data_IF_051634959938
#
_entry.id   IF_051634959938
#
_cell.length_a   1.000
_cell.length_b   1.000
_cell.length_c   1.000
_cell.angle_alpha   90.00
_cell.angle_beta   90.00
_cell.angle_gamma   90.00
#
_symmetry.space_group_name_H-M   'P 1'
#
loop_
_entity.id
_entity.type
_entity.pdbx_description
1 polymer ?
#
# COMPACT_ATOMS: atom_id res chain seq x y z
N UNK A 1 -9.69 -20.52 13.30
CA UNK A 1 -10.60 -21.26 12.87
C UNK A 1 -9.99 -22.18 11.95
N UNK A 2 -9.20 -21.14 10.76
CA UNK A 2 -8.99 -21.69 9.60
C UNK A 2 -7.51 -23.11 9.75
N UNK A 3 -6.60 -22.34 10.49
CA UNK A 3 -5.73 -23.73 11.01
C UNK A 3 -6.50 -24.93 11.29
N UNK A 4 -7.53 -25.42 12.22
CA UNK A 4 -7.99 -26.24 12.81
C UNK A 4 -8.43 -26.88 11.50
N UNK A 5 -8.70 -26.38 10.57
CA UNK A 5 -9.66 -27.51 9.67
C UNK A 5 -8.40 -28.22 8.72
N UNK A 6 -7.24 -28.11 8.56
CA UNK A 6 -5.84 -28.66 7.67
C UNK A 6 -5.84 -29.99 8.31
N UNK A 7 -6.26 -30.76 8.23
CA UNK A 7 -6.15 -32.62 8.59
C UNK A 7 -4.81 -32.91 8.06
N UNK A 8 -3.75 -32.83 8.82
CA UNK A 8 -2.37 -33.40 8.13
C UNK A 8 -2.83 -34.94 8.20
N UNK A 9 -2.56 -35.93 7.37
CA UNK A 9 -2.00 -37.22 7.50
C UNK A 9 -0.80 -36.91 8.61
N UNK A 10 -1.41 -38.07 9.63
CA UNK A 10 -0.47 -37.85 10.95
C UNK A 10 0.65 -39.01 10.83
N UNK A 11 1.84 -39.07 10.71
CA UNK A 11 2.98 -39.48 10.95
C UNK A 11 3.30 -39.70 12.47
N UNK A 12 1.99 -40.32 13.14
CA UNK A 12 1.51 -40.16 14.88
C UNK A 12 2.65 -39.70 15.81
N UNK A 13 3.91 -39.83 15.66
CA UNK A 13 4.80 -39.72 16.94
C UNK A 13 5.80 -38.52 16.86
N UNK A 14 5.23 -37.52 16.06
CA UNK A 14 6.56 -36.22 16.41
C UNK A 14 5.41 -34.81 16.35
N UNK A 15 5.52 -34.32 17.40
CA UNK A 15 4.58 -32.96 18.00
C UNK A 15 4.80 -31.79 16.70
N UNK A 16 3.68 -31.87 15.97
CA UNK A 16 4.06 -30.71 14.75
C UNK A 16 4.09 -29.62 15.34
N UNK A 17 5.44 -29.10 15.73
CA UNK A 17 5.50 -27.61 15.82
C UNK A 17 5.76 -26.45 14.41
N UNK A 18 4.38 -26.02 14.52
CA UNK A 18 4.19 -25.07 13.59
C UNK A 18 5.74 -24.18 13.10
N UNK A 19 5.74 -24.07 12.04
CA UNK A 19 6.99 -23.45 11.65
C UNK A 19 6.33 -22.48 10.47
N UNK A 20 6.59 -20.82 10.99
CA UNK A 20 6.62 -20.04 10.04
C UNK A 20 7.30 -19.95 8.94
N UNK A 21 8.27 -20.44 8.65
CA UNK A 21 9.07 -20.53 7.11
C UNK A 21 8.40 -21.52 6.52
N UNK A 22 7.41 -21.75 6.97
CA UNK A 22 6.42 -22.25 6.19
C UNK A 22 5.74 -21.37 4.98
N UNK A 23 5.10 -20.11 5.72
CA UNK A 23 5.08 -18.83 4.88
C UNK A 23 6.14 -18.32 3.71
N UNK A 24 6.49 -19.17 2.77
CA UNK A 24 7.62 -18.95 2.41
C UNK A 24 7.13 -19.12 1.06
N UNK A 25 6.82 -18.33 -0.10
CA UNK A 25 6.59 -18.72 -1.32
C UNK A 25 7.59 -19.82 -1.98
N UNK A 26 6.92 -20.94 -2.81
CA UNK A 26 7.44 -22.04 -3.14
C UNK A 26 6.78 -23.31 -1.97
N UNK A 27 6.61 -22.78 -0.55
CA UNK A 27 6.59 -24.48 0.32
C UNK A 27 5.73 -25.10 -0.26
N UNK A 28 5.39 -26.11 0.36
CA UNK A 28 4.46 -26.94 -0.17
C UNK A 28 2.70 -26.69 0.62
N UNK A 29 2.76 -25.74 1.89
CA UNK A 29 1.76 -25.13 2.46
C UNK A 29 1.49 -23.85 1.50
N UNK A 30 1.95 -23.22 1.12
CA UNK A 30 1.80 -22.22 -0.28
C UNK A 30 1.32 -22.78 -1.01
N UNK A 31 1.42 -23.92 -1.44
CA UNK A 31 0.65 -24.35 -2.89
C UNK A 31 -0.20 -25.18 -1.79
N UNK A 32 -0.83 -25.11 -0.95
CA UNK A 32 -2.13 -25.90 -0.60
C UNK A 32 -2.47 -24.68 -0.01
N UNK A 33 -2.57 -23.74 0.31
CA UNK A 33 -2.72 -22.31 0.80
C UNK A 33 -3.50 -21.46 -1.00
N UNK A 34 -2.60 -21.56 -1.79
CA UNK A 34 -2.88 -20.75 -2.93
C UNK A 34 -4.12 -21.69 -3.76
N UNK A 35 -4.00 -23.37 -3.92
CA UNK A 35 -5.12 -24.03 -4.26
C UNK A 35 -6.13 -23.74 -3.61
N UNK A 36 -6.39 -23.61 -2.45
CA UNK A 36 -7.34 -23.13 -1.35
C UNK A 36 -8.16 -22.07 -1.62
N UNK A 37 -7.37 -21.32 -1.74
CA UNK A 37 -7.98 -19.64 -2.24
C UNK A 37 -8.36 -19.46 -3.49
N UNK A 38 -8.02 -20.60 -4.70
CA UNK A 38 -8.98 -19.99 -5.93
C UNK A 38 -10.17 -21.04 -5.93
N UNK A 39 -9.88 -22.20 -5.04
CA UNK A 39 -11.12 -23.28 -5.11
C UNK A 39 -12.12 -22.46 -4.22
N UNK A 40 -11.53 -21.87 -2.93
CA UNK A 40 -12.68 -20.89 -2.39
C UNK A 40 -13.21 -19.86 -2.95
N UNK A 41 -12.85 -19.25 -3.87
CA UNK A 41 -12.74 -18.14 -4.27
C UNK A 41 -13.43 -18.30 -5.71
N UNK A 42 -13.39 -19.06 -6.08
CA UNK A 42 -13.97 -19.27 -7.64
C UNK A 42 -14.76 -19.52 -8.05
N UNK A 43 -15.93 -19.37 -7.13
CA UNK A 43 -17.83 -19.37 -6.84
C UNK A 43 -17.76 -17.89 -6.49
N UNK A 44 -17.12 -16.84 -5.62
CA UNK A 44 -16.95 -16.07 -5.00
C UNK A 44 -18.29 -15.24 -5.61
N UNK A 45 -18.37 -14.28 -6.87
CA UNK A 45 -19.12 -13.90 -7.45
C UNK A 45 -20.30 -13.54 -7.49
N UNK A 46 -20.99 -14.99 -7.16
CA UNK A 46 -22.71 -14.74 -7.08
C UNK A 46 -22.82 -14.77 -5.38
N UNK A 47 -21.72 -15.23 -4.84
CA UNK A 47 -21.25 -15.20 -3.65
C UNK A 47 -21.84 -14.09 -2.60
N UNK A 48 -21.39 -13.21 -3.28
CA UNK A 48 -20.49 -11.96 -2.77
C UNK A 48 -21.42 -10.54 -3.58
N UNK A 49 -22.14 -10.80 -4.24
CA UNK A 49 -22.87 -9.87 -5.52
C UNK A 49 -22.25 -9.29 -6.01
N UNK A 50 -20.41 -9.30 -6.62
CA UNK A 50 -20.02 -8.87 -6.99
C UNK A 50 -19.71 -8.99 -8.71
N UNK A 51 -18.96 -8.17 -9.67
CA UNK A 51 -19.02 -8.40 -10.95
C UNK A 51 -17.78 -9.47 -11.07
N UNK A 52 -17.18 -9.53 -10.66
CA UNK A 52 -15.83 -10.35 -10.56
C UNK A 52 -14.35 -10.32 -9.56
N UNK A 53 -14.60 -11.56 -9.62
CA UNK A 53 -13.39 -12.17 -8.28
C UNK A 53 -11.91 -12.14 -9.45
N UNK A 54 -10.94 -11.82 -8.95
CA UNK A 54 -9.68 -12.07 -9.16
C UNK A 54 -8.84 -12.75 -8.00
N UNK A 55 -8.39 -13.25 -8.25
CA UNK A 55 -7.15 -14.22 -6.97
C UNK A 55 -5.47 -14.44 -7.36
N UNK A 56 -5.01 -13.97 -7.13
CA UNK A 56 -3.45 -14.00 -7.34
C UNK A 56 -2.42 -14.23 -6.58
N UNK A 57 -2.37 -15.63 -6.45
CA UNK A 57 -1.48 -15.91 -5.30
C UNK A 57 -0.25 -15.95 -5.40
N UNK A 58 0.73 -16.63 -4.43
CA UNK A 58 2.19 -16.85 -4.54
C UNK A 58 2.49 -17.34 -5.62
N UNK A 59 1.79 -18.59 -6.35
CA UNK A 59 2.13 -18.86 -7.56
C UNK A 59 2.55 -17.97 -8.26
N UNK A 60 2.01 -17.01 -8.49
CA UNK A 60 2.04 -16.10 -9.48
C UNK A 60 3.45 -14.85 -9.08
N UNK A 61 4.03 -14.96 -10.18
CA UNK A 61 4.98 -13.84 -10.04
C UNK A 61 4.52 -12.40 -9.31
N UNK A 62 5.42 -11.49 -8.90
CA UNK A 62 5.69 -10.61 -8.25
C UNK A 62 5.10 -10.44 -6.69
N UNK A 63 4.69 -9.72 -6.13
CA UNK A 63 4.20 -9.14 -4.62
C UNK A 63 2.75 -8.87 -5.19
N UNK A 64 1.99 -9.45 -3.92
CA UNK A 64 0.69 -8.61 -3.63
C UNK A 64 0.75 -7.25 -4.18
N UNK A 65 1.16 -6.28 -3.33
CA UNK A 65 1.04 -4.78 -3.64
C UNK A 65 0.97 -4.49 -5.10
N UNK A 66 2.46 -4.89 -6.50
CA UNK A 66 2.75 -4.99 -6.64
C UNK A 66 1.86 -5.17 -7.96
N UNK A 67 1.28 -6.70 -8.44
CA UNK A 67 0.28 -7.04 -8.71
C UNK A 67 -1.42 -6.43 -8.71
N UNK A 68 -1.50 -5.99 -7.77
CA UNK A 68 -2.72 -4.64 -7.34
C UNK A 68 -2.81 -3.56 -8.40
N UNK A 69 -1.48 -3.10 -7.90
CA UNK A 69 -1.46 -2.09 -8.79
C UNK A 69 -0.99 -1.89 -10.09
N UNK A 70 -0.20 -3.52 -10.54
CA UNK A 70 -0.32 -3.65 -12.47
C UNK A 70 -1.62 -3.73 -12.74
N UNK A 71 -2.54 -4.32 -11.96
CA UNK A 71 -4.00 -4.24 -12.31
C UNK A 71 -4.54 -3.15 -12.47
N UNK A 72 -4.27 -2.06 -11.27
CA UNK A 72 -4.84 -0.76 -12.08
C UNK A 72 -4.00 0.39 -13.05
N UNK A 73 -2.64 -0.10 -13.12
CA UNK A 73 -2.45 0.57 -14.01
C UNK A 73 -3.02 0.20 -16.09
N UNK A 74 -3.11 -1.41 -16.10
CA UNK A 74 -3.38 -2.47 -17.00
C UNK A 74 -5.26 -2.47 -17.51
N UNK A 75 -5.56 -1.23 -16.50
CA UNK A 75 -7.24 -1.56 -16.37
C UNK A 75 -8.02 -0.05 -16.67
N UNK A 76 -8.90 0.44 -17.14
CA UNK A 76 -8.98 1.83 -17.27
C UNK A 76 -9.94 2.38 -16.76
N UNK A 77 -9.38 2.19 -15.49
CA UNK A 77 -10.33 2.80 -13.83
C UNK A 77 -10.28 3.98 -13.26
N UNK A 78 -9.93 5.36 -14.37
CA UNK A 78 -10.11 6.43 -14.64
C UNK A 78 -11.32 7.20 -13.81
N UNK A 79 -12.58 6.42 -14.20
CA UNK A 79 -13.94 6.80 -13.48
C UNK A 79 -14.16 5.94 -12.11
N UNK A 80 -13.38 5.09 -11.58
CA UNK A 80 -13.60 3.90 -10.44
C UNK A 80 -13.07 4.48 -8.96
N UNK A 81 -13.57 4.36 -8.17
CA UNK A 81 -13.18 4.58 -6.74
C UNK A 81 -12.53 3.23 -6.56
N UNK A 82 -11.12 3.23 -6.12
CA UNK A 82 -10.80 2.10 -5.56
C UNK A 82 -10.26 2.08 -4.29
N UNK A 83 -11.08 1.28 -3.66
CA UNK A 83 -10.48 0.69 -2.26
C UNK A 83 -9.54 -0.24 -2.21
N UNK A 84 -8.00 0.12 -1.76
CA UNK A 84 -7.09 -1.06 -1.41
C UNK A 84 -6.84 -1.30 -0.09
N UNK A 85 -7.03 -2.36 0.50
CA UNK A 85 -7.05 -2.98 1.72
C UNK A 85 -5.88 -3.52 2.16
N UNK A 86 -5.15 -2.81 3.10
CA UNK A 86 -4.03 -3.54 3.87
C UNK A 86 -3.02 -2.69 5.26
N UNK A 87 -2.06 -3.41 5.57
CA UNK A 87 -1.54 -2.53 6.93
C UNK A 87 -0.17 -2.17 6.60
N UNK A 88 0.04 -2.50 5.12
CA UNK A 88 1.62 -1.77 4.94
C UNK A 88 1.39 -0.20 4.51
N UNK A 89 2.61 0.48 4.96
CA UNK A 89 2.66 1.79 4.75
C UNK A 89 3.19 2.60 3.33
N UNK A 90 3.57 1.27 2.34
CA UNK A 90 4.28 1.38 1.10
C UNK A 90 2.82 1.67 0.08
N UNK A 91 1.65 0.42 0.46
CA UNK A 91 0.28 0.76 -0.11
C UNK A 91 0.12 2.48 -0.38
N UNK A 92 0.92 3.67 1.21
CA UNK A 92 0.15 4.75 1.05
C UNK A 92 0.80 5.12 -0.34
N UNK A 93 1.78 5.15 -0.48
CA UNK A 93 2.97 5.57 -1.38
C UNK A 93 2.53 5.42 -2.95
N UNK A 94 2.68 3.84 -2.38
CA UNK A 94 1.95 3.91 -4.35
C UNK A 94 0.56 4.10 -4.35
N UNK A 95 -0.60 4.22 -3.74
CA UNK A 95 -1.74 4.78 -3.99
C UNK A 95 -1.17 6.18 -3.99
N UNK A 96 -0.42 7.16 -3.60
CA UNK A 96 -0.46 8.32 -4.42
C UNK A 96 0.19 8.76 -5.68
N UNK A 97 1.18 7.54 -5.71
CA UNK A 97 1.89 7.54 -7.15
C UNK A 97 0.59 7.35 -8.45
N UNK A 98 -0.36 6.44 -8.31
CA UNK A 98 -1.58 6.10 -8.82
C UNK A 98 -2.69 6.66 -8.79
N UNK A 99 -2.78 7.71 -8.28
CA UNK A 99 -3.73 9.39 -8.29
C UNK A 99 -4.05 9.11 -9.71
N UNK A 100 -3.20 9.67 -10.92
CA UNK A 100 -3.55 9.82 -12.16
C UNK A 100 -4.55 8.60 -13.04
N UNK A 101 -4.74 6.87 -12.29
CA UNK A 101 -5.10 6.24 -12.77
C UNK A 101 -6.63 5.74 -12.47
N UNK A 102 -6.72 6.69 -11.07
CA UNK A 102 -8.66 6.35 -10.68
C UNK A 102 -9.27 7.60 -10.41
N UNK A 103 -10.24 7.58 -10.37
CA UNK A 103 -11.33 8.65 -9.66
C UNK A 103 -11.04 9.33 -8.18
N UNK A 104 -10.83 8.12 -7.31
CA UNK A 104 -10.36 8.44 -6.03
C UNK A 104 -9.49 6.73 -5.78
N UNK A 105 -8.74 7.07 -5.11
CA UNK A 105 -8.27 5.90 -4.27
C UNK A 105 -8.43 6.13 -2.50
N UNK A 106 -8.49 4.91 -1.71
CA UNK A 106 -8.54 4.74 -0.69
C UNK A 106 -7.82 3.80 -0.20
N UNK A 107 -7.00 3.98 0.93
CA UNK A 107 -6.26 2.95 1.47
C UNK A 107 -6.98 2.41 3.23
N UNK A 108 -8.18 1.08 2.66
CA UNK A 108 -8.61 0.65 4.18
C UNK A 108 -7.35 -0.03 4.97
N UNK A 109 -7.75 -0.22 6.43
CA UNK A 109 -6.77 -0.54 6.89
C UNK A 109 -7.39 -0.78 8.31
N UNK A 110 -7.10 -1.84 9.46
CA UNK A 110 -7.60 -1.28 10.82
C UNK A 110 -6.65 -0.25 11.68
N UNK A 111 -7.08 0.08 12.51
CA UNK A 111 -6.28 1.25 13.11
C UNK A 111 -5.23 0.51 14.36
N UNK A 112 -3.84 0.71 13.65
CA UNK A 112 -2.96 0.65 14.50
C UNK A 112 -3.04 1.03 15.94
N UNK A 113 -3.12 0.18 17.46
CA UNK A 113 -2.54 0.42 18.54
C UNK A 113 -2.53 1.83 18.85
N UNK A 114 -1.45 2.03 18.36
CA UNK A 114 -0.29 3.39 17.95
C UNK A 114 -0.86 4.73 17.60
N UNK A 115 -1.65 4.77 16.56
CA UNK A 115 -2.64 5.33 16.12
C UNK A 115 -3.93 5.88 17.15
N UNK A 116 -3.97 4.95 17.94
CA UNK A 116 -5.63 5.04 18.43
C UNK A 116 -5.28 6.75 19.57
N UNK A 117 -3.96 6.63 20.01
CA UNK A 117 -4.18 7.64 21.16
C UNK A 117 -4.01 9.20 20.19
N UNK A 118 -3.81 9.20 18.63
CA UNK A 118 -3.15 10.04 18.00
C UNK A 118 -5.16 10.74 16.92
N UNK A 119 -6.15 9.89 17.71
CA UNK A 119 -7.58 10.39 16.99
C UNK A 119 -8.10 11.56 17.55
N UNK A 120 -8.56 12.50 17.48
CA UNK A 120 -9.19 13.28 18.10
C UNK A 120 -10.49 12.30 18.68
N UNK A 121 -10.80 12.97 20.31
CA UNK A 121 -11.80 12.24 21.10
C UNK A 121 -12.88 12.04 20.68
N UNK A 122 -13.16 13.17 20.00
CA UNK A 122 -14.86 13.26 19.28
C UNK A 122 -15.09 12.10 18.49
N UNK A 123 -13.87 11.66 17.61
CA UNK A 123 -14.20 10.32 16.96
C UNK A 123 -14.28 8.72 17.46
N UNK A 124 -15.40 8.27 17.84
CA UNK A 124 -15.40 7.23 18.64
C UNK A 124 -15.15 6.27 17.92
N UNK A 125 -14.19 5.57 17.98
CA UNK A 125 -13.80 4.26 17.34
C UNK A 125 -13.80 3.17 18.39
N UNK A 126 -14.94 2.18 17.43
CA UNK A 126 -14.72 0.79 18.32
C UNK A 126 -13.08 -0.32 17.75
N UNK A 127 -13.40 -0.81 18.46
CA UNK A 127 -11.98 -1.67 18.24
C UNK A 127 -11.90 -2.71 16.64
N UNK A 128 -13.05 -3.12 16.44
CA UNK A 128 -13.43 -3.88 14.89
C UNK A 128 -13.59 -2.91 13.63
N UNK A 129 -13.21 -1.11 13.70
CA UNK A 129 -13.15 -0.42 13.05
C UNK A 129 -12.60 -0.40 11.74
N UNK A 130 -12.31 -0.34 10.61
CA UNK A 130 -11.64 -0.01 9.46
C UNK A 130 -11.51 1.40 9.15
N UNK A 131 -10.44 1.70 9.19
CA UNK A 131 -10.24 2.89 8.81
C UNK A 131 -10.33 3.51 7.13
N UNK A 132 -10.46 4.24 6.58
CA UNK A 132 -10.08 4.51 5.35
C UNK A 132 -9.17 5.97 4.90
N UNK A 133 -8.40 5.89 4.29
CA UNK A 133 -7.07 6.99 4.59
C UNK A 133 -7.62 7.44 2.34
N UNK A 134 -8.42 8.52 2.88
CA UNK A 134 -8.69 8.98 1.64
C UNK A 134 -7.17 9.96 1.11
N UNK A 135 -6.51 8.73 -0.29
CA UNK A 135 -5.51 9.40 -0.71
C UNK A 135 -5.30 10.46 -1.58
N UNK A 136 -6.26 10.81 -1.73
CA UNK A 136 -6.85 12.37 -2.80
C UNK A 136 -6.71 13.57 -2.04
N UNK A 137 -7.04 13.43 -0.69
CA UNK A 137 -7.28 14.36 0.24
C UNK A 137 -5.83 14.77 0.87
N UNK A 138 -5.04 13.24 1.00
CA UNK A 138 -3.34 13.49 1.48
C UNK A 138 -2.85 13.87 0.47
N UNK A 139 -3.02 13.96 -0.83
CA UNK A 139 -2.48 14.57 -1.71
C UNK A 139 -1.90 16.02 -1.93
N UNK A 140 -3.42 16.27 -1.53
CA UNK A 140 -3.72 17.68 -1.40
C UNK A 140 -3.12 18.38 -0.18
N UNK A 141 -2.95 17.83 0.90
CA UNK A 141 -2.27 18.31 2.49
C UNK A 141 -0.99 18.01 2.13
N UNK A 142 -0.57 17.19 1.37
CA UNK A 142 1.02 17.29 0.93
C UNK A 142 1.78 18.45 0.03
N UNK A 143 0.67 18.55 -1.04
CA UNK A 143 1.09 19.45 -1.90
C UNK A 143 0.68 20.94 -1.40
N UNK A 144 0.29 21.11 -0.77
CA UNK A 144 -0.08 22.62 0.26
C UNK A 144 1.02 22.60 1.76
N UNK A 145 1.16 21.51 2.05
CA UNK A 145 2.78 21.25 2.86
C UNK A 145 3.90 21.98 2.12
N UNK A 146 3.84 21.19 0.53
CA UNK A 146 5.26 21.29 -0.31
C UNK A 146 4.76 22.79 -0.78
N UNK A 147 4.17 23.75 -0.79
CA UNK A 147 3.69 25.27 -0.66
C UNK A 147 3.65 25.12 -2.09
N UNK A 148 2.98 24.19 -2.98
CA UNK A 148 2.22 24.26 -4.31
C UNK A 148 0.82 24.92 -4.17
N UNK A 149 0.72 25.92 -4.99
CA UNK A 149 -0.76 26.31 -4.85
C UNK A 149 -1.07 25.39 -6.29
N UNK A 150 -2.69 25.32 -5.94
CA UNK A 150 -3.31 24.27 -6.65
C UNK A 150 -3.56 25.22 -8.19
N UNK A 151 -3.09 24.04 -8.59
CA UNK A 151 -2.86 24.41 -10.46
C UNK A 151 -2.57 22.77 -11.65
N UNK A 152 -3.71 22.91 -12.67
CA UNK A 152 -3.57 22.06 -13.82
C UNK A 152 -2.33 21.35 -13.78
N UNK A 153 -2.32 20.07 -13.36
CA UNK A 153 -1.34 18.64 -13.75
C UNK A 153 -0.21 18.70 -13.48
N UNK A 154 1.06 19.91 -13.10
CA UNK A 154 1.92 20.30 -12.62
C UNK A 154 2.07 20.13 -11.49
N UNK A 155 0.87 20.16 -10.82
CA UNK A 155 0.77 19.70 -9.38
C UNK A 155 1.08 18.55 -8.79
N UNK A 156 0.27 17.06 -9.52
CA UNK A 156 0.41 15.91 -9.60
C UNK A 156 1.95 15.13 -9.61
N UNK A 157 2.51 16.11 -10.72
CA UNK A 157 4.09 15.77 -10.38
C UNK A 157 4.72 15.66 -9.32
N UNK A 158 4.37 17.15 -8.25
CA UNK A 158 5.34 17.06 -7.00
C UNK A 158 4.72 16.12 -6.37
N UNK A 159 3.74 15.42 -6.46
CA UNK A 159 3.61 14.11 -5.40
C UNK A 159 4.23 13.10 -5.97
N UNK A 160 5.07 12.54 -7.25
CA UNK A 160 6.15 11.79 -7.19
C UNK A 160 7.19 12.27 -6.79
N UNK A 161 7.35 13.55 -6.63
CA UNK A 161 9.11 13.99 -6.08
C UNK A 161 8.32 13.73 -4.28
N UNK A 162 8.14 14.02 -4.35
CA UNK A 162 7.75 13.53 -2.89
C UNK A 162 7.28 12.05 -2.23
N UNK A 163 7.18 10.97 -2.94
CA UNK A 163 6.83 9.57 -2.88
C UNK A 163 8.97 9.72 -3.19
N UNK A 164 9.71 10.11 -4.19
CA UNK A 164 11.25 9.88 -4.44
C UNK A 164 11.74 10.33 -3.09
N UNK A 165 11.26 11.37 -2.33
CA UNK A 165 12.05 12.12 -1.10
C UNK A 165 11.84 10.64 0.02
N UNK A 166 10.47 10.28 0.31
CA UNK A 166 10.35 9.60 1.13
C UNK A 166 11.13 8.22 0.93
N UNK A 167 11.60 7.82 -0.33
CA UNK A 167 12.48 6.72 -0.57
C UNK A 167 14.25 6.74 0.15
N UNK A 168 14.41 8.24 -0.04
CA UNK A 168 15.45 8.50 0.95
C UNK A 168 15.59 8.14 2.19
N UNK A 169 14.42 8.26 2.71
CA UNK A 169 14.37 7.82 4.27
C UNK A 169 14.15 6.14 4.38
N UNK A 170 14.42 5.60 3.14
CA UNK A 170 14.61 3.87 3.12
C UNK A 170 13.21 3.33 3.59
N UNK A 171 13.27 2.06 3.07
CA UNK A 171 12.36 1.25 2.59
C UNK A 171 13.20 -0.14 3.12
N UNK A 172 11.42 -1.45 3.14
CA UNK A 172 11.81 -3.06 3.21
C UNK A 172 13.26 -3.39 1.91
N UNK A 173 13.01 -2.75 1.15
CA UNK A 173 14.52 -2.44 -0.20
C UNK A 173 15.17 -1.48 -0.31
N UNK A 174 15.43 -0.88 0.26
CA UNK A 174 16.17 0.23 0.07
C UNK A 174 16.92 0.89 1.52
N UNK A 175 18.03 0.66 1.64
CA UNK A 175 18.75 1.87 2.96
C UNK A 175 18.25 2.77 2.98
N UNK A 176 18.12 3.45 4.07
CA UNK A 176 17.93 5.10 4.10
C UNK A 176 19.43 5.80 3.96
N UNK A 177 19.08 7.05 3.72
CA UNK A 177 20.26 7.60 2.74
C UNK A 177 21.08 7.97 4.69
N UNK A 178 22.40 7.85 4.32
CA UNK A 178 23.19 7.90 5.33
C UNK A 178 23.38 9.16 6.31
N UNK A 179 23.08 10.37 5.86
CA UNK A 179 22.79 10.97 6.53
C UNK A 179 21.28 11.58 6.99
N UNK A 180 20.01 10.88 6.92
CA UNK A 180 18.66 11.04 7.00
C UNK A 180 18.16 9.81 7.80
N UNK A 181 17.74 10.68 8.87
CA UNK A 181 17.12 9.45 10.25
C UNK A 181 15.54 9.99 10.13
N UNK A 182 14.41 9.29 9.99
CA UNK A 182 13.40 9.81 10.18
C UNK A 182 12.86 10.33 11.25
N UNK A 183 13.58 9.07 12.45
CA UNK A 183 13.15 9.71 13.70
C UNK A 183 14.05 11.07 13.81
N UNK A 184 14.73 11.40 12.80
CA UNK A 184 15.66 12.71 13.92
C UNK A 184 14.96 13.80 12.80
N UNK A 185 14.14 14.23 12.46
CA UNK A 185 13.67 15.22 11.34
C UNK A 185 13.81 14.93 9.78
N UNK A 186 14.60 13.79 9.65
CA UNK A 186 14.86 13.51 8.48
C UNK A 186 13.79 14.05 7.40
N UNK A 187 12.52 13.49 7.12
CA UNK A 187 11.84 14.29 6.31
C UNK A 187 11.46 15.27 6.17
N UNK A 188 11.24 16.54 7.26
CA UNK A 188 11.63 18.00 7.43
C UNK A 188 12.74 18.66 6.66
N UNK A 189 13.85 18.08 6.99
CA UNK A 189 14.81 18.29 6.64
C UNK A 189 14.98 18.11 4.75
N UNK A 190 14.43 16.96 4.05
CA UNK A 190 13.93 17.16 2.64
C UNK A 190 13.34 17.99 2.33
N UNK A 191 12.29 18.06 3.01
CA UNK A 191 11.40 18.99 2.07
C UNK A 191 11.63 20.59 2.49
N UNK A 192 12.25 21.03 3.32
CA UNK A 192 12.86 21.93 3.17
C UNK A 192 13.88 22.50 2.64
N UNK A 193 14.80 21.38 1.99
CA UNK A 193 15.95 21.35 0.92
C UNK A 193 15.14 21.53 -0.59
N UNK A 194 13.68 21.08 -0.84
CA UNK A 194 13.06 21.01 -1.72
C UNK A 194 12.41 21.75 -2.07
N UNK A 195 11.91 22.58 -1.06
CA UNK A 195 11.71 23.91 -1.29
C UNK A 195 12.27 24.79 -1.80
N UNK A 196 13.46 24.99 -0.70
CA UNK A 196 14.76 26.46 -1.35
C UNK A 196 15.32 26.18 -2.77
N UNK A 197 15.34 24.72 -3.15
CA UNK A 197 16.13 24.14 -3.96
C UNK A 197 15.16 23.94 -5.26
N UNK A 198 14.07 23.16 -5.33
CA UNK A 198 13.58 23.00 -6.36
C UNK A 198 12.44 23.60 -6.68
N UNK A 199 11.58 24.15 -5.81
CA UNK A 199 10.29 24.71 -6.18
C UNK A 199 10.96 26.06 -6.89
N UNK A 200 11.89 26.58 -6.04
CA UNK A 200 12.43 28.09 -5.90
C UNK A 200 13.03 28.02 -8.04
N UNK A 201 13.51 27.24 -8.06
CA UNK A 201 14.45 27.13 -9.41
C UNK A 201 13.44 26.80 -10.43
N UNK A 202 11.98 26.31 -10.08
CA UNK A 202 11.18 25.91 -10.61
C UNK A 202 11.82 24.64 -11.92
N UNK A 203 12.53 23.44 -11.43
CA UNK A 203 12.81 21.88 -11.85
C UNK A 203 11.94 21.32 -11.40
N UNK A 204 11.78 20.04 -11.88
CA UNK A 204 11.35 19.18 -11.01
C UNK A 204 12.46 17.62 -10.90
N UNK A 205 12.03 17.26 -9.71
CA UNK A 205 12.97 16.11 -9.35
C UNK A 205 13.19 14.87 -10.09
N UNK A 206 12.10 14.50 -10.29
CA UNK A 206 11.98 13.25 -11.80
C UNK A 206 11.00 13.83 -12.72
N UNK A 207 11.50 14.20 -13.54
CA UNK A 207 10.86 14.96 -14.91
C UNK A 207 10.05 13.28 -15.43
N UNK A 208 9.07 13.83 -15.85
CA UNK A 208 7.83 12.90 -16.45
C UNK A 208 8.47 12.34 -17.59
N UNK A 209 9.17 11.38 -17.43
CA UNK A 209 9.98 10.49 -18.46
C UNK A 209 9.11 9.24 -19.01
N UNK A 210 8.02 9.44 -17.67
CA UNK A 210 7.26 8.13 -18.13
C UNK A 210 5.50 8.90 -18.41
N UNK A 211 5.71 9.14 -19.72
CA UNK A 211 4.37 9.40 -20.78
C UNK A 211 3.88 8.08 -20.96
#
# INVERSE_FOLDING_TARGET
>A
KFMANVKYEEDKDVPIVWDTSNITPGTDFMKKLSNYMYYYFGLSEMKYNVKQVIVSCSDKQGEGEHKLFSHIRNNDLLHANVAVYGLDADLIMLSIFHLKQCRRIYVCREAPEFLKSSIPVDVNIGDDESYFVDINCLGECILNELGCEEGPDPTKSRLNDYVFLCFLLGNDFLPHHVSLDIRKNGMDILINAYKSSVLCGGVWLLCSVLG
#
